data_IF_569298293922
#
_entry.id   IF_569298293922
#
_cell.length_a   1.000
_cell.length_b   1.000
_cell.length_c   1.000
_cell.angle_alpha   90.00
_cell.angle_beta   90.00
_cell.angle_gamma   90.00
#
_symmetry.space_group_name_H-M   'P 1'
#
loop_
_entity.id
_entity.type
_entity.pdbx_description
1 polymer ?
#
# COMPACT_ATOMS: atom_id res chain seq x y z
N UNK A 1 7.93 12.54 -8.40
CA UNK A 1 7.35 11.06 -8.13
C UNK A 1 6.34 10.56 -9.44
N UNK A 2 6.72 9.28 -9.66
CA UNK A 2 5.62 8.87 -10.98
C UNK A 2 4.19 7.83 -9.70
N UNK A 3 3.35 8.02 -9.41
CA UNK A 3 2.22 7.45 -8.73
C UNK A 3 1.91 5.87 -9.92
N UNK A 4 2.83 4.60 -8.72
CA UNK A 4 2.29 3.23 -9.73
C UNK A 4 1.68 2.81 -8.19
N UNK A 5 0.67 1.50 -8.77
CA UNK A 5 0.07 0.73 -7.61
C UNK A 5 1.06 -0.34 -7.65
N UNK A 6 1.92 -1.32 -6.71
CA UNK A 6 2.22 -2.39 -6.49
C UNK A 6 1.32 -3.57 -6.16
N UNK A 7 1.18 -4.51 -7.07
CA UNK A 7 0.80 -6.00 -6.61
C UNK A 7 1.81 -6.44 -5.68
N UNK A 8 1.78 -6.26 -4.30
CA UNK A 8 2.41 -7.16 -3.38
C UNK A 8 1.83 -8.22 -2.70
N UNK A 9 0.57 -8.99 -3.50
CA UNK A 9 -0.01 -10.16 -2.70
C UNK A 9 1.42 -11.54 -2.97
N UNK A 10 1.38 -11.89 -1.57
CA UNK A 10 2.31 -13.04 -1.95
C UNK A 10 3.68 -12.20 -1.83
N UNK A 11 3.87 -11.94 -1.91
CA UNK A 11 5.64 -10.66 -2.31
C UNK A 11 6.45 -10.10 -0.67
N UNK A 12 7.68 -10.94 -0.71
CA UNK A 12 8.32 -10.64 -0.04
C UNK A 12 9.06 -9.43 0.43
N UNK A 13 8.47 -8.29 1.80
CA UNK A 13 8.60 -7.22 2.17
C UNK A 13 9.69 -7.48 3.44
N UNK A 14 10.66 -6.33 3.76
CA UNK A 14 11.34 -6.67 5.07
C UNK A 14 10.76 -5.31 5.66
N UNK A 15 10.45 -5.41 7.08
CA UNK A 15 10.30 -4.21 7.83
C UNK A 15 11.32 -4.01 8.83
N UNK A 16 12.28 -3.02 8.76
CA UNK A 16 12.92 -2.92 10.26
C UNK A 16 12.54 -1.79 10.88
N UNK A 17 12.38 -2.74 11.89
CA UNK A 17 11.60 -2.01 13.00
C UNK A 17 10.17 -2.26 13.60
N UNK A 18 9.67 -2.12 14.80
CA UNK A 18 8.16 -2.12 14.82
C UNK A 18 7.77 -1.31 16.02
N UNK A 19 8.05 0.18 15.74
CA UNK A 19 7.79 1.25 16.16
C UNK A 19 6.20 1.76 15.91
N UNK A 20 5.88 2.68 16.48
CA UNK A 20 4.28 3.16 15.93
C UNK A 20 4.59 3.94 14.41
N UNK A 21 5.68 4.14 13.67
CA UNK A 21 5.64 4.27 11.93
C UNK A 21 5.51 2.98 11.62
N UNK A 22 6.36 1.96 12.25
CA UNK A 22 6.58 0.86 11.65
C UNK A 22 5.08 0.08 11.61
N UNK A 23 3.99 0.17 12.42
CA UNK A 23 3.40 -0.53 12.41
C UNK A 23 2.07 -0.18 11.51
N UNK A 24 2.01 1.49 11.71
CA UNK A 24 1.12 2.33 10.74
C UNK A 24 1.91 1.29 8.60
N UNK A 25 2.77 1.16 8.76
CA UNK A 25 3.24 0.83 7.55
C UNK A 25 3.28 -0.85 7.17
N UNK A 26 3.51 -1.84 8.04
CA UNK A 26 2.75 -3.16 8.69
C UNK A 26 1.77 -3.08 8.37
N UNK A 27 0.86 -2.41 8.88
CA UNK A 27 -0.98 -2.57 8.35
C UNK A 27 -1.57 -2.35 7.22
N UNK A 28 -0.48 -1.77 5.87
CA UNK A 28 -0.75 -1.36 5.09
C UNK A 28 0.10 -2.28 4.02
N UNK A 29 1.23 -2.57 4.17
CA UNK A 29 1.93 -3.96 3.49
C UNK A 29 0.45 -4.60 4.14
N UNK A 30 0.06 -5.88 5.20
CA UNK A 30 -0.75 -6.75 5.08
C UNK A 30 -1.84 -6.79 4.66
N UNK A 31 -2.79 -5.49 4.67
CA UNK A 31 -4.22 -4.92 3.81
C UNK A 31 -3.66 -5.26 2.46
N UNK A 32 -2.29 -5.09 1.86
CA UNK A 32 -2.05 -5.24 0.83
C UNK A 32 -1.68 -7.14 -0.11
N UNK A 33 -1.75 -7.67 1.18
CA UNK A 33 -1.14 -9.32 0.95
C UNK A 33 0.23 -9.39 0.86
N UNK A 34 1.20 -8.52 1.46
CA UNK A 34 2.28 -8.72 1.62
C UNK A 34 2.45 -10.43 2.61
N UNK A 35 3.56 -10.76 1.66
CA UNK A 35 4.81 -11.73 2.97
C UNK A 35 5.98 -10.81 3.79
N UNK A 36 5.24 -10.47 4.93
CA UNK A 36 5.85 -9.62 5.66
C UNK A 36 7.06 -9.92 7.01
N UNK A 37 8.38 -10.13 6.67
CA UNK A 37 9.14 -10.08 7.75
C UNK A 37 9.45 -8.91 8.46
N UNK A 38 9.71 -9.03 10.12
CA UNK A 38 9.65 -7.76 10.47
C UNK A 38 11.04 -8.37 11.68
N UNK A 39 12.06 -7.33 11.38
CA UNK A 39 13.16 -7.32 11.97
C UNK A 39 13.22 -6.24 12.98
N UNK A 40 13.41 -6.19 13.93
CA UNK A 40 13.94 -5.23 15.32
C UNK A 40 14.15 -5.71 16.67
N UNK A 41 14.52 -4.76 17.44
CA UNK A 41 15.22 -4.53 18.47
C UNK A 41 13.74 -4.86 19.67
N UNK A 42 13.36 -4.16 19.54
CA UNK A 42 11.94 -3.66 20.41
C UNK A 42 10.73 -4.07 19.35
N UNK A 43 9.64 -4.86 20.27
CA UNK A 43 8.46 -4.74 19.61
C UNK A 43 6.91 -3.73 20.45
N UNK A 44 6.85 -2.57 20.26
CA UNK A 44 6.63 -1.25 20.91
C UNK A 44 5.15 -1.72 20.36
N UNK A 45 4.57 -1.57 18.82
CA UNK A 45 3.36 -2.19 18.63
C UNK A 45 3.33 -3.12 18.06
N UNK A 46 1.92 -3.70 18.04
CA UNK A 46 1.33 -5.01 17.71
C UNK A 46 2.14 -5.55 16.01
N UNK A 47 2.46 -6.37 16.10
CA UNK A 47 3.34 -7.35 14.49
C UNK A 47 1.99 -8.20 14.15
N UNK A 48 1.03 -8.11 13.04
CA UNK A 48 0.24 -9.18 13.09
C UNK A 48 0.79 -10.65 12.77
N UNK A 49 0.15 -11.86 13.25
CA UNK A 49 0.36 -13.04 12.97
C UNK A 49 1.33 -13.81 12.05
N UNK A 50 0.42 -13.22 11.30
CA UNK A 50 1.05 -13.89 9.48
C UNK A 50 2.45 -13.11 9.41
N UNK A 51 2.93 -12.30 10.02
CA UNK A 51 4.11 -11.70 9.82
C UNK A 51 5.28 -12.70 10.00
N UNK A 52 6.55 -12.93 9.77
CA UNK A 52 7.44 -13.83 10.42
C UNK A 52 8.31 -12.33 11.28
N UNK A 53 8.61 -12.56 12.28
CA UNK A 53 8.99 -11.82 13.21
C UNK A 53 10.54 -12.15 14.03
N UNK A 54 11.58 -11.64 13.86
CA UNK A 54 12.86 -11.66 14.65
C UNK A 54 13.26 -10.21 15.26
N UNK A 55 13.41 -10.91 16.83
CA UNK A 55 13.93 -9.49 17.79
C UNK A 55 14.99 -9.95 17.92
N UNK A 56 15.95 -9.12 17.12
CA UNK A 56 17.52 -8.71 17.16
C UNK A 56 17.94 -7.55 16.37
N UNK A 57 18.83 -7.04 16.40
CA UNK A 57 19.49 -6.27 15.27
C UNK A 57 19.41 -6.26 14.04
N UNK A 58 19.59 -5.61 13.23
CA UNK A 58 20.06 -5.73 11.34
C UNK A 58 21.38 -5.88 11.44
N UNK A 59 21.49 -7.08 10.48
CA UNK A 59 22.91 -7.48 10.04
C UNK A 59 23.21 -7.29 8.58
N UNK A 60 24.21 -7.22 8.35
CA UNK A 60 24.09 -6.84 6.61
C UNK A 60 23.80 -8.14 6.13
N UNK A 61 23.35 -8.43 5.29
CA UNK A 61 22.73 -9.55 4.45
C UNK A 61 20.92 -10.04 4.62
N UNK A 62 20.71 -9.04 5.52
CA UNK A 62 19.23 -9.36 6.14
C UNK A 62 18.48 -8.89 4.77
N UNK A 63 18.99 -8.01 3.92
CA UNK A 63 18.21 -7.95 2.68
C UNK A 63 18.01 -8.75 1.59
N UNK A 64 18.76 -9.59 2.43
CA UNK A 64 18.72 -10.95 1.13
C UNK A 64 17.54 -11.42 0.46
N UNK A 65 16.97 -11.61 -0.83
CA UNK A 65 16.00 -11.63 -1.14
C UNK A 65 14.43 -11.09 -0.82
N UNK A 66 14.83 -10.31 -0.50
CA UNK A 66 13.59 -8.77 -0.72
C UNK A 66 13.70 -8.02 -2.03
N UNK A 67 12.78 -7.34 -1.90
CA UNK A 67 12.14 -6.65 -3.24
C UNK A 67 11.90 -5.33 -2.75
N UNK A 68 11.44 -4.97 -1.51
CA UNK A 68 10.89 -4.13 -0.91
C UNK A 68 11.45 -4.18 0.56
N UNK A 69 12.01 -2.97 1.06
CA UNK A 69 12.85 -2.69 2.36
C UNK A 69 11.57 -1.17 2.51
N UNK A 70 11.37 -1.61 4.41
CA UNK A 70 11.21 -0.15 5.03
C UNK A 70 11.81 -0.42 6.21
N UNK A 71 12.77 0.71 6.08
CA UNK A 71 13.72 1.29 7.04
C UNK A 71 13.19 1.95 8.15
N UNK A 72 12.48 1.24 9.18
CA UNK A 72 11.81 2.53 10.56
C UNK A 72 13.09 2.36 11.95
N UNK A 73 14.00 2.06 11.51
CA UNK A 73 14.75 1.31 13.27
C UNK A 73 14.70 3.19 14.24
N UNK A 74 14.89 4.42 13.36
CA UNK A 74 15.40 5.35 14.17
C UNK A 74 16.79 5.78 14.14
N UNK A 75 17.54 4.36 13.90
CA UNK A 75 19.33 4.51 14.00
C UNK A 75 19.95 4.72 13.00
N UNK A 76 20.30 6.10 12.82
CA UNK A 76 21.33 6.33 11.92
C UNK A 76 22.16 5.80 11.25
N UNK A 77 23.18 4.89 11.94
CA UNK A 77 24.25 4.11 11.49
C UNK A 77 23.81 2.84 10.93
N UNK A 78 22.58 2.34 11.12
CA UNK A 78 21.58 0.82 11.16
C UNK A 78 21.16 1.66 9.48
N UNK A 79 20.96 2.91 9.72
CA UNK A 79 19.96 3.27 8.15
C UNK A 79 20.88 3.54 7.31
N UNK A 80 22.37 3.78 7.60
CA UNK A 80 23.55 4.02 6.79
C UNK A 80 23.88 2.12 5.92
N UNK A 81 23.77 1.43 6.61
CA UNK A 81 23.90 -0.13 6.32
C UNK A 81 23.44 -0.64 5.59
N UNK A 82 21.33 -0.23 5.79
CA UNK A 82 20.72 -0.71 5.12
C UNK A 82 20.56 0.26 3.84
N UNK A 83 20.48 1.41 3.53
CA UNK A 83 21.17 2.23 2.44
C UNK A 83 22.14 1.46 1.73
N UNK A 84 23.18 1.70 1.69
CA UNK A 84 23.99 0.92 0.98
C UNK A 84 23.96 -0.24 0.68
N UNK A 85 23.44 -1.30 1.63
CA UNK A 85 22.95 -2.55 0.98
C UNK A 85 22.08 -2.67 0.26
N UNK A 86 20.95 -2.21 0.39
CA UNK A 86 19.63 -2.05 -0.85
C UNK A 86 19.96 -1.27 -1.81
N UNK A 87 20.82 -0.38 -2.15
CA UNK A 87 21.84 -0.05 -3.68
C UNK A 87 22.60 -0.94 -4.10
N UNK A 88 23.23 -1.32 -3.33
CA UNK A 88 24.12 -2.80 -4.21
C UNK A 88 23.26 -4.06 -4.61
N UNK A 89 22.00 -4.00 -3.81
CA UNK A 89 21.48 -5.36 -4.47
C UNK A 89 20.25 -4.59 -5.47
N UNK A 90 19.86 -3.26 -5.53
CA UNK A 90 19.13 -2.94 -6.59
C UNK A 90 17.94 -3.00 -6.14
N UNK A 91 16.98 -3.05 -4.47
CA UNK A 91 16.51 -2.95 -3.53
C UNK A 91 15.26 -1.39 -3.42
N UNK A 92 14.34 -1.81 -3.60
CA UNK A 92 13.79 -0.21 -3.09
C UNK A 92 13.77 -0.41 -1.83
N UNK A 93 13.75 1.00 -1.29
CA UNK A 93 14.53 1.39 -0.06
C UNK A 93 13.35 2.29 0.53
N UNK A 94 12.45 2.23 1.32
CA UNK A 94 11.61 3.45 2.16
C UNK A 94 12.82 3.44 3.41
N UNK A 95 13.15 5.04 3.92
CA UNK A 95 13.64 5.19 5.14
C UNK A 95 12.77 6.29 5.67
N UNK A 96 12.07 5.71 6.91
CA UNK A 96 10.88 6.69 7.41
C UNK A 96 11.69 8.17 8.03
N UNK A 97 11.28 8.71 7.64
CA UNK A 97 11.61 10.52 8.14
C UNK A 97 13.00 10.79 7.79
N UNK A 98 13.18 10.26 6.81
CA UNK A 98 14.22 10.37 5.18
C UNK A 98 13.70 10.29 3.82
N UNK A 99 13.34 11.11 3.21
CA UNK A 99 12.73 11.81 2.05
C UNK A 99 14.06 11.55 0.59
N UNK A 100 15.05 11.68 1.42
CA UNK A 100 16.34 11.93 0.51
C UNK A 100 17.08 10.66 0.10
N UNK A 101 16.39 9.75 1.10
CA UNK A 101 17.07 8.14 0.68
C UNK A 101 16.38 7.44 0.49
N UNK A 102 14.88 7.78 0.36
CA UNK A 102 13.20 6.60 -0.28
C UNK A 102 14.03 6.42 -1.97
N UNK A 103 13.33 5.28 -2.34
CA UNK A 103 12.97 5.18 -4.08
C UNK A 103 11.61 5.51 -4.30
N UNK A 104 10.24 5.01 -2.95
CA UNK A 104 9.30 5.16 -3.02
C UNK A 104 8.72 5.89 -1.92
N UNK A 105 7.69 6.37 -1.57
CA UNK A 105 6.94 6.80 -0.52
C UNK A 105 5.36 6.42 0.01
N UNK A 106 4.78 6.26 1.01
CA UNK A 106 3.83 5.61 1.51
C UNK A 106 3.21 7.12 1.50
N UNK A 107 1.73 6.94 0.74
CA UNK A 107 1.46 7.91 0.32
C UNK A 107 -0.17 7.80 0.98
N UNK A 108 -1.26 9.27 1.70
CA UNK A 108 -2.49 8.86 2.13
C UNK A 108 -3.68 8.30 1.37
N UNK A 109 -3.65 7.37 1.82
CA UNK A 109 -4.43 5.93 1.07
C UNK A 109 -6.07 5.91 1.83
N UNK A 110 -7.17 6.06 1.16
CA UNK A 110 -8.26 5.68 1.11
C UNK A 110 -8.64 4.84 0.41
N UNK A 111 -9.82 3.44 0.74
CA UNK A 111 -9.69 1.92 0.26
C UNK A 111 -11.24 1.56 0.55
N UNK A 112 -11.87 1.26 -0.24
CA UNK A 112 -12.91 0.80 -0.06
C UNK A 112 -13.04 -0.44 -1.36
N UNK A 113 -13.00 -1.56 -0.83
CA UNK A 113 -12.51 -3.12 -1.37
C UNK A 113 -11.42 -3.20 -2.58
N UNK A 114 -11.81 -2.81 -3.77
CA UNK A 114 -11.16 -3.01 -5.04
C UNK A 114 -10.69 -1.53 -5.35
N UNK A 115 -11.44 -0.67 -5.04
CA UNK A 115 -11.41 0.70 -5.55
C UNK A 115 -10.43 1.44 -4.25
N UNK A 116 -9.34 2.23 -4.99
CA UNK A 116 -8.52 2.71 -3.94
C UNK A 116 -7.76 4.28 -4.51
N UNK A 117 -7.68 5.20 -4.01
CA UNK A 117 -7.43 6.28 -3.90
C UNK A 117 -6.55 6.76 -3.15
N UNK A 118 -4.99 6.97 -3.79
CA UNK A 118 -4.22 7.48 -3.23
C UNK A 118 -3.56 9.39 -3.48
N UNK A 119 -3.31 9.67 -2.22
CA UNK A 119 -3.34 11.18 -1.97
C UNK A 119 -1.39 11.24 -2.04
N UNK A 120 -0.69 12.22 -2.75
CA UNK A 120 0.86 12.26 -2.86
C UNK A 120 0.83 13.81 -2.63
N UNK A 121 1.80 14.37 -1.92
CA UNK A 121 2.44 15.74 -2.02
C UNK A 121 3.76 15.80 -2.00
N UNK A 122 4.73 14.62 -2.62
CA UNK A 122 5.62 14.54 -2.46
C UNK A 122 6.37 14.23 -1.65
N UNK A 123 6.06 14.22 -0.55
CA UNK A 123 6.59 14.15 1.28
C UNK A 123 6.16 15.45 1.82
N UNK A 124 6.13 16.73 0.70
CA UNK A 124 5.95 17.81 1.60
C UNK A 124 5.11 18.34 2.40
N UNK A 125 4.02 17.80 2.12
CA UNK A 125 2.99 18.30 3.56
C UNK A 125 2.04 16.69 3.85
N UNK A 126 2.28 15.96 4.65
CA UNK A 126 1.70 14.87 5.46
C UNK A 126 0.39 15.28 5.41
N UNK A 127 -0.04 16.16 6.53
CA UNK A 127 -0.88 16.58 6.84
C UNK A 127 -1.95 17.01 5.13
N UNK A 128 -1.50 17.86 4.29
CA UNK A 128 -2.28 18.25 3.22
C UNK A 128 -2.48 17.08 2.38
N UNK A 129 -1.94 16.26 2.34
CA UNK A 129 -2.26 14.68 1.70
C UNK A 129 -3.43 14.12 2.44
N UNK A 130 -3.34 13.74 4.27
CA UNK A 130 -4.41 13.56 4.61
C UNK A 130 -5.64 14.20 4.68
N UNK A 131 -5.78 15.47 4.29
CA UNK A 131 -6.74 16.95 4.27
C UNK A 131 -8.09 16.55 2.84
N UNK A 132 -6.74 16.59 1.90
CA UNK A 132 -7.58 15.88 0.44
C UNK A 132 -7.92 14.71 0.67
N UNK A 133 -7.13 13.69 1.12
CA UNK A 133 -7.50 12.18 0.95
C UNK A 133 -9.33 11.98 1.56
N UNK A 134 -9.43 12.96 2.62
CA UNK A 134 -10.33 12.94 3.25
C UNK A 134 -11.81 13.71 2.31
N UNK A 135 -11.32 14.98 2.21
CA UNK A 135 -12.72 15.28 0.94
C UNK A 135 -12.47 14.78 -0.01
N UNK A 136 -11.89 13.69 -0.65
CA UNK A 136 -12.49 12.67 -1.41
C UNK A 136 -13.09 11.69 -1.55
N UNK A 137 -12.93 11.30 0.14
CA UNK A 137 -13.91 10.01 0.64
C UNK A 137 -14.74 10.50 0.81
N UNK A 138 -14.74 11.84 1.37
CA UNK A 138 -16.45 12.27 1.92
C UNK A 138 -17.02 12.79 0.53
N UNK A 139 -16.47 12.78 -0.70
CA UNK A 139 -17.06 12.86 -1.71
C UNK A 139 -17.79 11.36 -2.57
N UNK A 140 -17.08 10.52 -2.46
CA UNK A 140 -17.10 9.29 -3.12
C UNK A 140 -18.35 8.61 -2.55
N UNK A 141 -19.30 7.82 -3.64
CA UNK A 141 -20.32 6.78 -2.80
C UNK A 141 -19.71 5.48 -2.30
N UNK A 142 -20.65 5.57 -1.14
CA UNK A 142 -20.32 4.08 0.00
C UNK A 142 -20.27 3.62 -1.10
N UNK A 143 -20.86 2.97 -2.22
CA UNK A 143 -20.68 1.23 -2.63
C UNK A 143 -20.17 1.48 -3.73
N UNK A 144 -18.66 1.90 -3.95
CA UNK A 144 -18.03 1.36 -4.69
C UNK A 144 -17.04 0.63 -4.87
N UNK A 145 -17.07 -0.58 -3.59
CA UNK A 145 -16.44 -1.59 -3.76
C UNK A 145 -17.40 -2.76 -4.50
N UNK A 146 -18.96 -2.29 -4.26
CA UNK A 146 -20.16 -3.39 -4.78
C UNK A 146 -19.54 -3.29 -6.06
N UNK A 147 -19.93 -1.98 -6.44
CA UNK A 147 -20.39 -1.48 -8.11
C UNK A 147 -18.88 -2.13 -8.88
N UNK A 148 -17.97 -2.02 -8.41
CA UNK A 148 -16.44 -2.48 -8.90
C UNK A 148 -16.49 -4.20 -9.36
N UNK A 149 -16.50 -4.83 -8.31
CA UNK A 149 -17.46 -6.35 -8.00
C UNK A 149 -18.00 -6.58 -9.41
N UNK A 150 -19.53 -5.80 -9.49
CA UNK A 150 -20.55 -6.02 -10.45
C UNK A 150 -19.75 -5.85 -11.72
N UNK A 151 -19.20 -4.66 -12.00
CA UNK A 151 -18.94 -4.26 -12.85
C UNK A 151 -17.51 -5.05 -13.68
N UNK A 152 -16.83 -5.95 -12.59
CA UNK A 152 -15.75 -6.65 -12.95
C UNK A 152 -16.61 -8.43 -13.72
N UNK A 153 -17.61 -8.88 -12.61
CA UNK A 153 -18.75 -9.98 -13.37
C UNK A 153 -19.51 -9.71 -14.38
N UNK A 154 -19.76 -8.84 -14.64
CA UNK A 154 -20.57 -8.42 -16.15
C UNK A 154 -19.24 -8.60 -17.06
N UNK A 155 -18.16 -7.80 -16.80
CA UNK A 155 -17.32 -7.56 -18.45
C UNK A 155 -16.51 -9.03 -18.44
N UNK A 156 -16.61 -9.43 -16.89
CA UNK A 156 -16.15 -11.26 -17.29
C UNK A 156 -17.08 -12.54 -18.16
N UNK A 157 -18.21 -12.25 -17.59
CA UNK A 157 -19.14 -13.03 -18.63
C UNK A 157 -19.85 -12.39 -19.64
N UNK A 158 -19.27 -11.14 -20.30
CA UNK A 158 -19.14 -11.07 -21.64
C UNK A 158 -18.06 -11.49 -22.45
N UNK A 159 -16.78 -11.41 -21.61
CA UNK A 159 -15.70 -11.95 -22.14
C UNK A 159 -16.02 -13.94 -22.51
N UNK A 160 -16.52 -13.89 -21.72
CA UNK A 160 -16.61 -15.81 -21.69
C UNK A 160 -17.59 -15.61 -23.00
N UNK A 161 -19.23 -14.74 -23.48
CA UNK A 161 -19.54 -15.01 -24.62
C UNK A 161 -18.84 -14.62 -25.73
N UNK A 162 -17.67 -14.15 -25.49
CA UNK A 162 -16.90 -13.30 -26.51
C UNK A 162 -17.12 -11.95 -27.42
N UNK A 163 -17.74 -11.64 -26.01
CA UNK A 163 -18.23 -9.91 -26.59
C UNK A 163 -17.31 -9.16 -26.21
N UNK A 164 -17.13 -8.29 -27.61
CA UNK A 164 -16.17 -6.97 -26.91
C UNK A 164 -16.15 -6.10 -26.21
N UNK A 165 -16.29 -5.22 -25.02
CA UNK A 165 -16.37 -4.37 -24.25
C UNK A 165 -16.41 -2.64 -24.38
N UNK A 166 -15.67 -2.42 -25.61
CA UNK A 166 -14.98 -1.47 -25.85
C UNK A 166 -16.49 -0.33 -25.88
N UNK A 167 -17.07 -0.90 -26.59
CA UNK A 167 -18.33 -0.10 -27.38
C UNK A 167 -19.33 0.12 -26.18
N UNK A 168 -18.83 -0.43 -24.92
CA UNK A 168 -19.95 -0.42 -23.78
C UNK A 168 -19.88 1.23 -22.98
N UNK A 169 -20.54 1.71 -22.98
CA UNK A 169 -20.50 3.06 -22.32
C UNK A 169 -20.68 2.81 -20.94
N UNK A 170 -19.60 2.25 -19.87
CA UNK A 170 -18.70 2.25 -18.45
C UNK A 170 -19.35 3.01 -17.90
N UNK A 171 -19.97 4.51 -18.11
CA UNK A 171 -19.91 5.47 -17.43
C UNK A 171 -21.93 5.45 -16.86
N UNK A 172 -22.39 5.16 -18.40
CA UNK A 172 -23.73 5.17 -17.97
C UNK A 172 -24.62 3.71 -16.93
N UNK A 173 -23.70 2.62 -16.86
CA UNK A 173 -23.58 1.50 -16.06
C UNK A 173 -22.81 1.64 -14.76
N UNK A 174 -22.16 2.72 -14.08
CA UNK A 174 -21.76 2.81 -13.23
C UNK A 174 -22.74 3.99 -12.73
N UNK A 175 -23.18 4.76 -13.41
CA UNK A 175 -23.99 5.97 -12.74
C UNK A 175 -25.58 4.81 -12.21
N UNK A 176 -25.82 4.12 -12.78
CA UNK A 176 -27.31 3.57 -12.28
C UNK A 176 -26.88 2.39 -10.88
N UNK A 177 -25.41 1.46 -10.62
CA UNK A 177 -25.34 0.96 -10.51
C UNK A 177 -25.02 1.46 -9.07
N UNK A 178 -24.52 2.98 -9.04
CA UNK A 178 -24.30 4.14 -7.61
C UNK A 178 -25.19 4.50 -7.38
N UNK A 179 -26.49 4.36 -8.28
CA UNK A 179 -27.88 5.16 -7.83
C UNK A 179 -28.98 4.15 -6.91
N UNK A 180 -28.27 2.85 -7.27
CA UNK A 180 -29.62 1.57 -6.81
C UNK A 180 -29.21 1.32 -5.38
N UNK A 181 -28.07 1.86 -4.72
CA UNK A 181 -28.28 1.70 -3.35
C UNK A 181 -28.47 2.95 -2.18
N UNK A 182 -28.95 4.02 -2.94
CA UNK A 182 -29.36 4.98 -2.41
C UNK A 182 -30.88 4.97 -2.62
N UNK A 183 -31.58 3.83 -2.63
CA UNK A 183 -32.89 3.82 -2.35
C UNK A 183 -33.50 2.73 -1.49
N UNK A 184 -32.23 2.39 -0.77
CA UNK A 184 -32.76 1.43 0.26
C UNK A 184 -32.13 1.78 1.37
N UNK A 185 -33.27 2.89 2.36
CA UNK A 185 -33.19 3.54 3.78
C UNK A 185 -34.48 3.58 3.95
#
# INVERSE_FOLDING_TARGET
MLPLAFNLTGKRVLVLGAGRVAGSKIALLDAAGADITVITTEVLEPVPDSATLFVRPYQPGDLEGFQLVISATGVGAVNDLVVAEAKSRGIWLNVVDDPSRCDFYFTAVHRDGPVIVSVSTEGSAPALAQYVRDLVRSALPKNLSAVARRLRSERDSMHDEGISTESISWRARIDELVAEETTTD
#
